data_IF_735614936188
#
_entry.id   IF_735614936188
#
_cell.length_a   1.000
_cell.length_b   1.000
_cell.length_c   1.000
_cell.angle_alpha   90.00
_cell.angle_beta   90.00
_cell.angle_gamma   90.00
#
_symmetry.space_group_name_H-M   'P 1'
#
loop_
_entity.id
_entity.type
_entity.pdbx_description
1 polymer ?
#
# COMPACT_ATOMS: atom_id res chain seq x y z
N UNK A 1 -4.43 -8.09 -19.36
CA UNK A 1 -3.24 -6.77 -18.23
C UNK A 1 -3.93 -5.76 -18.74
N UNK A 2 -3.60 -4.27 -17.96
CA UNK A 2 -4.08 -3.08 -17.48
C UNK A 2 -3.07 -2.31 -17.10
N UNK A 3 -2.93 -1.14 -17.57
CA UNK A 3 -1.55 -0.16 -17.21
C UNK A 3 -2.50 1.02 -16.54
N UNK A 4 -2.10 1.87 -15.74
CA UNK A 4 -2.44 3.30 -15.41
C UNK A 4 -2.61 4.09 -16.63
N UNK A 5 -3.09 5.61 -16.01
CA UNK A 5 -2.86 6.69 -16.77
C UNK A 5 -2.75 6.46 -18.43
N UNK A 6 -3.32 5.30 -19.04
CA UNK A 6 -3.04 5.41 -20.40
C UNK A 6 -1.57 4.93 -20.85
N UNK A 7 -0.78 4.58 -19.49
CA UNK A 7 0.74 4.03 -20.17
C UNK A 7 0.69 2.82 -20.94
N UNK A 8 1.83 2.74 -21.29
CA UNK A 8 1.98 1.33 -22.02
C UNK A 8 1.96 0.10 -21.40
N UNK A 9 1.69 -1.40 -21.02
CA UNK A 9 2.03 -2.24 -21.06
C UNK A 9 3.52 -3.23 -21.41
N UNK A 10 3.84 -2.92 -22.65
CA UNK A 10 5.03 -3.60 -22.89
C UNK A 10 6.47 -3.43 -22.09
N UNK A 11 7.02 -4.59 -21.94
CA UNK A 11 7.87 -4.52 -20.41
C UNK A 11 7.32 -4.49 -19.74
N UNK A 12 6.32 -4.88 -19.30
CA UNK A 12 5.73 -5.33 -17.84
C UNK A 12 6.40 -6.67 -17.60
N UNK A 13 6.76 -6.87 -16.65
CA UNK A 13 6.90 -8.25 -16.11
C UNK A 13 5.59 -9.02 -15.36
N UNK A 14 5.23 -10.06 -15.44
CA UNK A 14 4.34 -10.90 -14.79
C UNK A 14 4.99 -11.97 -14.64
N UNK A 15 4.86 -11.85 -12.91
CA UNK A 15 5.61 -12.83 -12.12
C UNK A 15 4.34 -13.78 -11.61
N UNK A 16 4.24 -15.07 -12.16
CA UNK A 16 3.27 -16.36 -11.72
C UNK A 16 4.00 -17.12 -10.61
N UNK A 17 3.67 -16.63 -9.42
CA UNK A 17 4.23 -17.57 -8.43
C UNK A 17 2.90 -18.81 -7.81
N UNK A 18 3.49 -19.80 -7.45
CA UNK A 18 2.94 -21.17 -7.33
C UNK A 18 2.87 -20.48 -5.54
N UNK A 19 1.38 -20.76 -5.12
CA UNK A 19 1.10 -21.16 -3.43
C UNK A 19 1.40 -22.07 -2.67
N UNK A 20 2.30 -21.78 -1.49
CA UNK A 20 2.60 -23.01 -0.46
C UNK A 20 1.42 -22.89 0.79
N UNK A 21 1.17 -23.64 0.89
CA UNK A 21 -0.07 -23.07 2.32
C UNK A 21 -0.49 -21.89 2.18
N UNK A 22 -1.13 -21.00 0.80
CA UNK A 22 -1.68 -20.18 1.09
C UNK A 22 -0.70 -18.80 0.56
N UNK A 23 1.02 -19.05 0.69
CA UNK A 23 1.97 -17.94 0.65
C UNK A 23 2.56 -18.10 -0.83
N UNK A 24 3.18 -17.22 -1.32
CA UNK A 24 3.73 -17.16 -2.70
C UNK A 24 4.93 -17.98 -2.80
N UNK A 25 5.24 -19.28 -3.40
CA UNK A 25 6.30 -20.09 -3.38
C UNK A 25 7.75 -19.21 -4.36
N UNK A 26 8.72 -18.26 -3.97
CA UNK A 26 9.02 -17.76 -4.63
C UNK A 26 9.89 -18.37 -5.46
N UNK A 27 10.59 -19.80 -5.15
CA UNK A 27 11.48 -20.64 -5.54
C UNK A 27 11.55 -21.03 -6.85
N UNK A 28 9.96 -21.12 -6.60
CA UNK A 28 9.05 -21.26 -7.67
C UNK A 28 8.46 -20.18 -8.92
N UNK A 29 9.24 -19.01 -8.54
CA UNK A 29 8.78 -18.16 -9.25
C UNK A 29 8.95 -17.93 -10.73
N UNK A 30 7.84 -18.42 -11.54
CA UNK A 30 7.68 -18.01 -12.91
C UNK A 30 8.05 -16.23 -13.01
N UNK A 31 8.61 -15.78 -14.37
CA UNK A 31 8.23 -14.69 -14.97
C UNK A 31 7.68 -14.63 -16.26
N UNK A 32 7.30 -14.18 -16.87
CA UNK A 32 7.14 -13.39 -18.42
C UNK A 32 7.28 -11.99 -18.23
N UNK A 33 7.76 -11.37 -19.49
CA UNK A 33 7.57 -10.23 -20.22
C UNK A 33 6.73 -9.91 -21.10
N UNK A 34 6.12 -8.87 -21.17
CA UNK A 34 4.71 -8.95 -21.58
C UNK A 34 5.64 -8.15 -23.17
N UNK A 35 5.58 -8.56 -24.30
CA UNK A 35 5.59 -8.13 -25.71
C UNK A 35 4.43 -6.60 -26.32
N UNK A 36 3.27 -7.10 -25.72
CA UNK A 36 1.91 -6.29 -26.52
C UNK A 36 2.32 -4.97 -25.94
N UNK A 37 1.60 -4.03 -27.01
CA UNK A 37 2.09 -2.30 -26.29
C UNK A 37 0.19 -1.86 -26.48
N UNK A 38 0.61 -0.63 -25.58
CA UNK A 38 -1.31 -0.40 -25.79
C UNK A 38 -1.16 -0.07 -24.13
N UNK A 39 -2.72 -0.24 -23.88
CA UNK A 39 -3.28 0.37 -22.63
C UNK A 39 -3.45 -0.99 -21.78
N UNK A 40 -3.66 -1.99 -22.82
CA UNK A 40 -4.22 -3.07 -21.90
C UNK A 40 -3.38 -4.03 -23.40
N UNK A 41 -3.11 -5.16 -22.86
CA UNK A 41 -2.31 -6.55 -23.57
C UNK A 41 -3.19 -7.83 -23.00
N UNK A 42 -3.89 -8.63 -23.92
CA UNK A 42 -3.99 -9.95 -23.19
C UNK A 42 -2.18 -10.92 -23.20
N UNK A 43 -2.44 -11.57 -22.04
CA UNK A 43 -1.14 -12.76 -21.61
C UNK A 43 -1.69 -14.02 -21.32
N UNK A 44 -0.70 -15.10 -21.66
CA UNK A 44 -0.61 -16.34 -21.73
C UNK A 44 0.56 -16.75 -21.00
N UNK A 45 0.30 -17.51 -19.90
CA UNK A 45 1.74 -18.45 -19.04
C UNK A 45 1.80 -19.29 -19.86
N UNK A 46 3.05 -19.60 -19.91
CA UNK A 46 3.42 -21.36 -20.25
C UNK A 46 2.50 -22.35 -19.77
N UNK A 47 2.30 -23.79 -19.88
CA UNK A 47 2.04 -24.85 -19.18
C UNK A 47 2.43 -25.04 -18.24
N UNK A 48 1.40 -24.32 -16.83
CA UNK A 48 2.02 -24.67 -15.61
C UNK A 48 1.10 -26.17 -14.52
N UNK A 49 1.97 -26.45 -14.08
CA UNK A 49 1.56 -27.96 -13.35
C UNK A 49 0.09 -27.48 -12.64
N UNK A 50 -0.48 -28.42 -12.00
CA UNK A 50 -2.10 -28.50 -11.39
C UNK A 50 -1.29 -27.54 -10.00
N UNK A 51 -2.15 -26.62 -9.71
CA UNK A 51 -1.99 -25.59 -8.30
C UNK A 51 -2.78 -24.48 -8.17
N UNK A 52 -2.57 -23.63 -7.18
CA UNK A 52 -2.77 -22.53 -6.63
C UNK A 52 -1.37 -21.67 -6.87
N UNK A 53 -1.74 -20.64 -7.41
CA UNK A 53 -0.99 -19.44 -7.88
C UNK A 53 -1.36 -17.73 -7.65
N UNK A 54 -0.47 -17.32 -7.02
CA UNK A 54 -0.77 -15.76 -7.42
C UNK A 54 0.19 -14.98 -8.30
N UNK A 55 -0.53 -13.64 -8.84
CA UNK A 55 -0.28 -13.16 -10.20
C UNK A 55 0.52 -11.71 -9.88
N UNK A 56 1.22 -11.34 -10.13
CA UNK A 56 1.77 -9.92 -9.72
C UNK A 56 2.64 -9.65 -11.08
N UNK A 57 1.90 -8.38 -11.24
CA UNK A 57 2.83 -7.76 -12.48
C UNK A 57 3.44 -6.53 -11.73
N UNK A 58 4.41 -6.52 -12.19
CA UNK A 58 5.94 -4.73 -12.25
C UNK A 58 6.43 -4.80 -13.66
N UNK A 59 5.78 -3.56 -13.90
CA UNK A 59 7.07 -3.14 -14.54
C UNK A 59 7.84 -1.71 -14.34
N UNK A 60 8.81 -2.16 -14.80
CA UNK A 60 9.96 -1.36 -14.17
C UNK A 60 10.29 -0.07 -15.46
N UNK A 61 9.32 1.12 -14.90
CA UNK A 61 9.64 2.14 -15.94
C UNK A 61 10.80 3.00 -16.10
N UNK A 62 11.53 2.99 -14.99
CA UNK A 62 12.86 3.55 -14.73
C UNK A 62 14.04 2.34 -14.54
N UNK A 63 14.64 2.42 -15.29
CA UNK A 63 16.00 1.15 -15.53
C UNK A 63 17.28 1.31 -14.33
N UNK A 64 16.29 1.22 -13.06
CA UNK A 64 17.20 0.64 -11.49
C UNK A 64 16.78 -1.01 -11.08
N UNK A 65 16.06 -1.48 -11.55
CA UNK A 65 15.96 -2.81 -11.11
C UNK A 65 15.06 -2.77 -9.26
N UNK A 66 14.87 -1.13 -9.19
CA UNK A 66 13.70 -1.29 -7.84
C UNK A 66 12.66 -0.41 -7.70
N UNK A 67 11.72 -0.87 -7.08
CA UNK A 67 10.58 -0.50 -6.51
C UNK A 67 10.52 1.12 -6.48
N UNK A 68 10.11 1.84 -7.53
CA UNK A 68 10.37 3.60 -7.59
C UNK A 68 8.95 4.09 -8.25
N UNK A 69 9.13 5.74 -7.92
CA UNK A 69 7.79 6.34 -8.00
C UNK A 69 6.95 6.03 -9.42
N UNK A 70 7.64 5.81 -10.39
CA UNK A 70 8.05 5.61 -11.73
C UNK A 70 7.29 4.08 -12.06
N UNK A 71 7.16 3.17 -11.50
CA UNK A 71 7.06 1.68 -11.72
C UNK A 71 5.59 1.64 -11.62
N UNK A 72 4.84 0.28 -12.30
CA UNK A 72 4.06 0.21 -12.13
C UNK A 72 3.90 -1.29 -11.34
N UNK A 73 2.38 -1.34 -10.78
CA UNK A 73 2.48 -2.28 -9.85
C UNK A 73 1.05 -2.92 -9.98
N UNK A 74 0.52 -4.33 -9.78
CA UNK A 74 -0.26 -4.82 -9.76
C UNK A 74 -0.78 -5.94 -9.58
N UNK A 75 -1.12 -6.56 -8.71
CA UNK A 75 -1.61 -8.12 -8.06
C UNK A 75 -3.00 -8.41 -8.52
N UNK A 76 -2.98 -10.20 -9.17
CA UNK A 76 -3.95 -10.45 -9.12
C UNK A 76 -4.92 -10.52 -8.10
N UNK A 77 -6.19 -10.10 -7.98
CA UNK A 77 -7.14 -9.32 -7.04
C UNK A 77 -8.42 -9.19 -7.60
N UNK A 78 -9.62 -10.46 -7.54
CA UNK A 78 -10.78 -10.39 -7.92
C UNK A 78 -11.71 -9.75 -7.11
N UNK A 79 -11.54 -9.58 -5.55
CA UNK A 79 -12.16 -9.01 -4.66
C UNK A 79 -11.70 -7.27 -4.15
N UNK A 80 -10.11 -7.15 -4.84
CA UNK A 80 -9.46 -6.02 -4.45
C UNK A 80 -9.22 -5.69 -3.20
N UNK A 81 -9.03 -6.72 -2.31
CA UNK A 81 -8.95 -6.69 -1.39
C UNK A 81 -7.69 -7.22 -0.68
N UNK A 82 -7.38 -8.82 -1.21
CA UNK A 82 -6.38 -9.50 -0.96
C UNK A 82 -6.31 -10.24 -2.04
N UNK A 83 -4.85 -10.81 -2.21
CA UNK A 83 -4.19 -11.59 -3.51
C UNK A 83 -5.25 -12.50 -3.41
N UNK A 84 -5.69 -12.75 -4.32
CA UNK A 84 -6.59 -13.49 -5.65
C UNK A 84 -5.65 -14.91 -6.22
N UNK A 85 -6.01 -16.07 -5.41
CA UNK A 85 -5.44 -17.13 -6.49
C UNK A 85 -5.75 -18.02 -7.88
N UNK A 86 -5.21 -18.16 -8.36
CA UNK A 86 -5.43 -18.74 -9.90
C UNK A 86 -5.18 -19.92 -9.65
N UNK A 87 -5.82 -20.91 -10.23
CA UNK A 87 -5.99 -22.50 -10.58
C UNK A 87 -5.94 -22.41 -12.50
N UNK A 88 -4.83 -23.20 -12.81
CA UNK A 88 -4.80 -23.80 -14.18
C UNK A 88 -5.57 -24.74 -14.73
N UNK A 89 -6.70 -24.87 -15.87
CA UNK A 89 -6.44 -23.43 -16.72
C UNK A 89 -7.64 -22.98 -16.06
N UNK A 90 -6.56 -21.54 -15.96
CA UNK A 90 -7.56 -19.92 -15.85
C UNK A 90 -8.08 -19.45 -17.02
N UNK A 91 -9.38 -18.90 -17.26
CA UNK A 91 -9.24 -17.61 -18.14
C UNK A 91 -9.84 -16.78 -18.04
N UNK A 92 -9.79 -15.36 -18.76
CA UNK A 92 -10.60 -14.01 -18.31
C UNK A 92 -10.13 -13.83 -17.29
N UNK A 93 -8.30 -14.12 -16.50
CA UNK A 93 -7.82 -13.34 -15.81
C UNK A 93 -7.45 -12.04 -16.10
N UNK A 94 -7.76 -10.67 -14.65
CA UNK A 94 -7.66 -9.37 -14.87
C UNK A 94 -6.84 -8.77 -14.22
N UNK A 95 -5.61 -8.52 -14.35
CA UNK A 95 -4.45 -7.49 -13.23
C UNK A 95 -5.08 -6.36 -13.98
N UNK A 96 -4.73 -5.47 -13.02
CA UNK A 96 -4.91 -3.95 -13.16
C UNK A 96 -3.78 -3.49 -12.46
N UNK A 97 -2.69 -2.94 -13.32
CA UNK A 97 -2.09 -2.30 -12.71
C UNK A 97 -2.32 -0.49 -12.01
N UNK A 98 -1.52 -0.08 -10.98
CA UNK A 98 -1.60 1.10 -10.58
C UNK A 98 -0.44 1.23 -10.74
N UNK A 99 -0.08 2.77 -10.69
CA UNK A 99 1.20 3.44 -10.78
C UNK A 99 1.98 3.07 -9.12
N UNK A 100 2.81 2.53 -9.36
CA UNK A 100 3.62 3.13 -7.86
C UNK A 100 4.16 4.21 -7.47
N UNK A 101 3.04 5.00 -7.02
CA UNK A 101 2.97 5.56 -6.07
C UNK A 101 4.67 5.49 -5.08
N UNK A 102 5.67 5.98 -5.40
CA UNK A 102 6.47 6.89 -4.14
C UNK A 102 6.14 7.90 -5.04
N UNK A 103 5.08 9.00 -4.09
CA UNK A 103 5.33 10.38 -4.14
C UNK A 103 6.48 11.13 -4.74
N UNK A 104 6.71 11.30 -5.47
CA UNK A 104 8.24 12.39 -5.67
C UNK A 104 8.51 13.09 -4.83
N UNK A 105 10.26 14.16 -5.48
CA UNK A 105 11.07 14.64 -4.88
C UNK A 105 10.39 15.51 -4.33
N UNK A 106 9.20 15.84 -4.06
CA UNK A 106 8.64 16.86 -3.30
C UNK A 106 9.09 17.98 -2.14
N UNK A 107 9.80 18.54 -1.53
CA UNK A 107 10.06 18.83 -0.50
C UNK A 107 8.40 19.05 0.28
N UNK A 108 8.73 19.23 1.96
CA UNK A 108 7.95 19.48 2.73
C UNK A 108 6.61 21.02 2.15
N UNK A 109 5.77 20.16 1.70
CA UNK A 109 4.61 21.24 1.56
C UNK A 109 4.52 22.71 2.58
N UNK A 110 5.00 23.78 1.66
CA UNK A 110 4.86 25.05 2.90
C UNK A 110 4.22 25.32 3.09
N UNK A 111 2.88 25.35 2.17
CA UNK A 111 1.26 25.37 3.19
C UNK A 111 0.47 24.46 3.28
N UNK A 112 0.66 23.58 4.67
CA UNK A 112 -0.29 22.53 4.29
C UNK A 112 -1.33 22.95 5.20
N UNK A 113 -2.64 22.40 4.54
CA UNK A 113 -3.80 22.98 5.05
C UNK A 113 -4.40 22.59 6.28
N UNK A 114 -4.91 23.23 7.40
CA UNK A 114 -5.64 22.50 8.30
C UNK A 114 -6.24 23.45 8.72
N UNK A 115 -7.88 22.37 9.47
CA UNK A 115 -8.94 23.05 9.82
C UNK A 115 -9.16 22.32 11.59
N UNK A 116 -10.25 23.01 12.00
CA UNK A 116 -10.84 22.47 12.81
C UNK A 116 -11.63 20.85 12.78
N UNK A 117 -11.07 20.26 13.04
CA UNK A 117 -11.11 18.57 13.18
C UNK A 117 -12.73 18.13 14.24
N UNK A 118 -13.45 17.73 13.19
CA UNK A 118 -14.92 17.16 13.97
C UNK A 118 -14.12 16.22 14.82
N UNK A 119 -15.33 16.43 16.37
CA UNK A 119 -14.78 15.73 17.57
C UNK A 119 -15.26 14.07 17.32
N UNK A 120 -15.97 13.65 16.24
CA UNK A 120 -16.08 11.84 16.44
C UNK A 120 -14.16 11.99 15.44
N UNK A 121 -14.02 12.60 14.37
CA UNK A 121 -12.63 11.84 13.87
C UNK A 121 -11.98 12.30 15.02
N UNK A 122 -11.32 13.18 15.69
CA UNK A 122 -10.66 12.84 16.51
C UNK A 122 -10.02 11.89 17.37
N UNK A 123 -8.91 11.12 17.60
CA UNK A 123 -8.58 10.05 18.43
C UNK A 123 -7.33 9.15 17.87
N UNK A 124 -7.17 8.15 18.26
CA UNK A 124 -6.19 7.19 17.64
C UNK A 124 -7.34 5.95 16.70
N UNK A 125 -7.07 5.62 15.65
CA UNK A 125 -7.56 5.02 14.64
C UNK A 125 -6.59 3.87 13.85
N UNK A 126 -7.00 2.60 14.14
CA UNK A 126 -6.19 1.34 13.80
C UNK A 126 -6.76 0.30 12.88
N UNK A 127 -6.19 -0.01 12.04
CA UNK A 127 -6.81 -1.27 11.06
C UNK A 127 -6.74 -2.90 11.89
N UNK A 128 -6.11 -2.90 13.17
CA UNK A 128 -6.02 -3.89 14.04
C UNK A 128 -6.93 -3.74 15.35
N UNK A 129 -7.44 -2.20 15.17
CA UNK A 129 -7.91 -1.97 16.55
C UNK A 129 -7.31 -2.29 17.91
N UNK A 130 -6.10 -2.46 18.10
CA UNK A 130 -5.24 -2.87 19.36
C UNK A 130 -4.83 -1.42 19.55
N UNK A 131 -4.51 -1.30 21.38
CA UNK A 131 -4.14 0.15 21.37
C UNK A 131 -2.58 -0.03 21.26
N UNK A 132 -2.12 0.11 20.08
CA UNK A 132 -0.57 0.05 19.56
C UNK A 132 0.02 1.60 19.49
N UNK A 133 1.17 1.84 19.96
CA UNK A 133 1.47 3.66 19.49
C UNK A 133 1.93 3.06 18.00
N UNK A 134 1.97 3.97 16.73
CA UNK A 134 2.55 3.80 15.84
C UNK A 134 3.99 3.35 16.11
N UNK A 135 4.28 2.55 14.85
CA UNK A 135 5.83 1.88 14.60
C UNK A 135 7.00 2.68 14.40
N UNK A 136 6.94 4.31 14.64
CA UNK A 136 7.75 5.01 14.75
C UNK A 136 7.93 5.84 15.90
N UNK A 137 8.78 6.21 16.40
CA UNK A 137 9.21 6.92 17.83
C UNK A 137 10.29 8.65 16.84
N UNK A 138 9.44 9.03 16.93
CA UNK A 138 10.17 10.52 16.45
C UNK A 138 10.87 11.44 17.55
N UNK A 139 11.14 10.29 18.64
CA UNK A 139 11.84 11.32 19.88
C UNK A 139 12.94 11.06 20.18
N UNK A 140 13.18 9.64 19.51
CA UNK A 140 14.85 8.76 19.45
C UNK A 140 15.02 8.47 18.17
N UNK A 141 13.87 8.42 17.14
CA UNK A 141 14.27 8.16 15.59
C UNK A 141 14.20 6.23 15.12
N UNK A 142 13.84 5.94 16.70
CA UNK A 142 13.89 4.45 16.17
C UNK A 142 12.43 3.85 15.80
N UNK A 143 13.08 2.75 14.81
CA UNK A 143 11.50 2.02 14.65
C UNK A 143 11.06 0.46 15.50
N UNK A 144 9.95 0.52 15.81
CA UNK A 144 9.80 -0.70 16.52
C UNK A 144 8.73 -1.72 15.83
N UNK A 145 9.09 -2.66 15.35
CA UNK A 145 7.85 -3.49 15.07
C UNK A 145 6.78 -4.17 16.28
N UNK A 146 5.88 -3.10 16.40
CA UNK A 146 4.89 -4.37 16.70
C UNK A 146 4.03 -5.09 16.42
N UNK A 147 3.95 -6.63 17.00
CA UNK A 147 3.40 -7.41 16.42
C UNK A 147 2.00 -7.11 15.83
N UNK A 148 2.03 -7.92 14.43
CA UNK A 148 1.19 -7.62 13.76
C UNK A 148 1.18 -6.18 12.29
N UNK A 149 0.65 -6.75 11.43
CA UNK A 149 0.57 -5.96 9.87
C UNK A 149 -0.56 -4.58 10.16
N UNK A 150 -0.19 -3.66 9.53
CA UNK A 150 -1.48 -2.22 9.69
C UNK A 150 -1.39 -0.72 9.31
N UNK A 151 -2.28 -0.44 9.49
CA UNK A 151 -2.23 1.19 9.52
C UNK A 151 -2.90 2.10 10.99
N UNK A 152 -2.39 2.91 11.21
CA UNK A 152 -2.39 3.99 12.11
C UNK A 152 -2.68 5.31 12.19
N UNK A 153 -3.59 5.89 12.18
CA UNK A 153 -3.38 7.79 12.56
C UNK A 153 -4.06 7.59 14.00
N UNK A 154 -3.46 9.20 13.97
CA UNK A 154 -3.36 9.78 15.53
C UNK A 154 -4.34 11.20 14.65
N UNK A 155 -5.43 11.16 14.72
CA UNK A 155 -6.24 12.70 14.20
C UNK A 155 -6.55 13.51 15.57
N UNK A 156 -5.44 14.78 15.77
CA UNK A 156 -5.86 15.57 16.72
C UNK A 156 -6.97 16.87 16.58
N UNK A 157 -7.19 17.52 17.70
CA UNK A 157 -8.14 18.05 17.07
C UNK A 157 -8.14 19.65 16.79
N UNK A 158 -6.28 20.28 17.05
CA UNK A 158 -5.80 21.29 16.60
C UNK A 158 -5.60 21.13 14.84
N UNK A 159 -6.08 19.93 14.27
CA UNK A 159 -5.63 19.77 12.59
C UNK A 159 -4.38 19.39 12.10
N UNK A 160 -3.87 18.78 13.55
CA UNK A 160 -2.72 17.93 12.76
C UNK A 160 -3.11 16.22 12.95
N UNK A 161 -2.11 16.04 12.50
CA UNK A 161 -2.29 14.14 12.48
C UNK A 161 -0.73 13.52 12.51
N UNK A 162 -0.73 12.09 13.13
CA UNK A 162 0.28 11.29 12.71
C UNK A 162 -0.04 9.81 12.17
N UNK A 163 0.35 9.37 10.72
CA UNK A 163 0.39 8.12 10.68
C UNK A 163 1.53 7.74 10.68
N UNK A 164 1.49 6.00 10.71
CA UNK A 164 2.34 5.16 10.64
C UNK A 164 1.60 3.79 9.81
N UNK A 165 2.49 3.06 8.98
CA UNK A 165 2.13 1.86 8.63
C UNK A 165 2.96 0.65 8.86
N UNK A 166 3.10 -0.29 8.95
CA UNK A 166 3.95 -1.56 8.83
C UNK A 166 3.45 -2.93 8.43
N UNK A 167 4.01 -3.17 7.17
CA UNK A 167 3.92 -4.41 6.33
C UNK A 167 4.80 -5.06 6.65
N UNK A 168 4.85 -6.61 6.69
CA UNK A 168 5.91 -7.63 7.01
C UNK A 168 5.35 -8.69 5.99
N UNK A 169 6.50 -9.48 5.61
CA UNK A 169 6.60 -10.31 4.63
C UNK A 169 7.42 -11.36 5.39
N UNK A 170 7.04 -12.40 5.50
CA UNK A 170 7.87 -13.32 5.72
C UNK A 170 8.25 -14.54 5.17
N UNK A 171 9.19 -14.89 4.12
CA UNK A 171 9.60 -16.00 3.33
C UNK A 171 11.01 -16.87 3.02
N UNK A 172 10.71 -17.78 3.12
CA UNK A 172 12.19 -18.84 3.50
C UNK A 172 13.37 -18.19 4.08
N UNK A 173 13.06 -18.03 5.58
CA UNK A 173 13.58 -17.24 6.33
C UNK A 173 14.32 -15.63 6.31
N UNK A 174 13.62 -14.96 5.29
CA UNK A 174 13.86 -13.50 4.65
C UNK A 174 12.48 -12.70 5.67
N UNK A 175 12.87 -11.71 6.00
CA UNK A 175 11.54 -11.33 6.24
C UNK A 175 12.11 -9.67 5.55
N UNK A 176 11.00 -9.17 4.61
CA UNK A 176 10.75 -7.85 4.12
C UNK A 176 9.98 -6.97 5.42
N UNK A 177 10.24 -5.71 5.76
CA UNK A 177 9.82 -5.11 6.45
C UNK A 177 9.63 -3.71 5.48
N UNK A 178 8.61 -2.82 5.45
CA UNK A 178 7.56 -1.73 4.54
C UNK A 178 7.29 -1.31 5.77
N UNK A 179 7.66 0.10 6.02
CA UNK A 179 7.52 1.22 7.41
C UNK A 179 7.39 2.78 6.85
N UNK A 180 6.26 3.18 7.07
CA UNK A 180 5.81 4.38 6.90
C UNK A 180 5.55 5.07 8.18
N UNK A 181 6.08 6.58 8.48
CA UNK A 181 5.57 7.25 9.30
C UNK A 181 5.47 9.01 8.50
N UNK A 182 4.27 9.20 8.83
CA UNK A 182 4.05 10.67 8.60
C UNK A 182 4.12 11.68 9.92
N UNK A 183 3.93 12.63 9.42
CA UNK A 183 3.31 13.93 10.62
C UNK A 183 2.60 14.80 9.59
N UNK A 184 1.69 15.64 10.15
CA UNK A 184 1.69 16.63 8.82
C UNK A 184 0.17 17.63 9.32
N UNK A 185 -0.53 17.83 8.61
CA UNK A 185 -1.89 18.53 8.36
C UNK A 185 -2.77 17.68 8.44
N UNK A 186 -3.93 18.29 8.60
CA UNK A 186 -5.67 17.51 8.58
C UNK A 186 -6.12 19.15 8.21
N UNK A 187 -7.26 18.50 6.70
CA UNK A 187 -8.05 19.79 6.45
C UNK A 187 -9.64 19.22 6.25
N UNK A 188 -10.68 18.99 7.09
CA UNK A 188 -11.95 18.71 6.63
C UNK A 188 -12.56 19.77 5.89
N UNK A 189 -13.14 19.04 4.53
CA UNK A 189 -13.96 20.19 3.88
C UNK A 189 -15.35 19.25 3.58
N UNK A 190 -16.64 19.43 4.67
CA UNK A 190 -17.76 18.69 4.00
C UNK A 190 -17.51 17.49 4.83
N UNK A 191 -17.65 16.33 3.37
CA UNK A 191 -17.94 14.72 3.66
C UNK A 191 -15.89 14.40 3.02
N UNK A 192 -15.58 15.35 2.70
CA UNK A 192 -14.13 15.24 2.22
C UNK A 192 -12.86 15.42 3.99
N UNK A 193 -11.84 14.32 4.00
CA UNK A 193 -10.49 14.56 4.62
C UNK A 193 -9.49 14.57 3.96
N UNK A 194 -8.56 15.77 4.09
CA UNK A 194 -7.19 15.92 3.69
C UNK A 194 -6.17 15.57 4.18
N UNK A 195 -5.13 15.15 4.26
CA UNK A 195 -4.01 14.31 4.83
C UNK A 195 -2.80 15.02 4.30
N UNK A 196 -2.26 15.79 4.26
CA UNK A 196 -0.94 16.17 4.16
C UNK A 196 -0.07 16.30 5.07
N UNK A 197 1.24 15.27 4.66
CA UNK A 197 2.06 15.04 5.36
C UNK A 197 3.31 16.21 5.45
N UNK A 198 3.71 16.53 6.44
CA UNK A 198 4.67 18.24 6.47
C UNK A 198 6.05 17.37 6.92
N UNK A 199 5.87 16.46 7.71
CA UNK A 199 6.86 15.50 7.39
C UNK A 199 6.89 13.96 7.42
N UNK A 200 7.99 13.13 6.05
CA UNK A 200 7.48 11.69 6.14
C UNK A 200 8.64 11.13 5.91
N UNK A 201 8.63 9.72 6.78
CA UNK A 201 10.13 9.16 6.83
C UNK A 201 9.26 7.75 6.01
N UNK A 202 10.11 6.78 4.94
CA UNK A 202 10.12 5.78 4.89
C UNK A 202 11.42 5.03 4.97
N UNK A 203 10.76 3.43 5.51
CA UNK A 203 12.14 2.34 5.36
C UNK A 203 11.73 1.00 5.13
N UNK A 204 12.68 0.50 4.19
CA UNK A 204 12.58 -0.51 4.03
C UNK A 204 13.81 -2.00 4.07
N UNK A 205 13.76 -2.70 4.90
CA UNK A 205 14.50 -4.11 4.96
C UNK A 205 14.09 -5.37 4.39
N UNK A 206 15.10 -5.73 3.87
CA UNK A 206 14.94 -7.22 3.36
C UNK A 206 16.31 -7.88 4.01
N UNK A 207 15.84 -8.87 4.94
CA UNK A 207 17.13 -9.48 5.34
C UNK A 207 17.85 -10.59 4.56
N UNK A 208 17.47 -10.89 3.42
CA UNK A 208 17.85 -11.78 2.50
C UNK A 208 18.95 -11.08 0.89
N UNK A 209 18.76 -9.66 1.31
CA UNK A 209 19.38 -8.93 0.63
C UNK A 209 19.40 -7.71 0.99
N UNK A 210 20.31 -7.38 2.12
CA UNK A 210 20.99 -6.48 2.88
C UNK A 210 20.89 -4.98 1.76
N UNK A 211 21.40 -5.41 0.67
CA UNK A 211 21.56 -3.80 -0.12
C UNK A 211 20.67 -2.86 -0.48
N UNK A 212 19.48 -3.69 -0.28
CA UNK A 212 18.11 -3.03 -0.92
C UNK A 212 17.55 -2.22 0.27
N UNK A 213 18.53 -2.54 1.48
CA UNK A 213 17.73 -1.95 2.55
C UNK A 213 17.84 -0.31 2.37
N UNK A 214 17.01 0.87 2.64
CA UNK A 214 16.92 1.84 2.59
C UNK A 214 15.94 2.63 3.69
N UNK A 215 16.59 3.80 4.59
CA UNK A 215 15.54 4.44 4.96
C UNK A 215 15.64 5.97 3.91
N UNK A 216 14.53 6.53 3.94
CA UNK A 216 14.30 8.22 3.38
C UNK A 216 13.27 8.79 3.74
N UNK A 217 13.71 10.22 3.77
CA UNK A 217 12.44 11.07 3.64
C UNK A 217 12.15 11.14 2.42
N UNK A 218 10.83 11.48 2.63
CA UNK A 218 9.54 11.56 1.48
C UNK A 218 8.49 11.53 1.40
N UNK A 219 7.99 12.79 0.57
CA UNK A 219 6.87 13.78 1.11
C UNK A 219 5.50 13.19 -0.02
N UNK A 220 4.77 12.96 0.58
CA UNK A 220 2.92 12.21 -0.28
C UNK A 220 2.48 13.45 -0.56
N UNK A 221 2.02 12.74 -1.62
CA UNK A 221 1.06 13.85 -2.48
C UNK A 221 0.14 13.60 -1.33
N UNK A 222 -0.93 14.93 -0.82
CA UNK A 222 -2.21 15.23 0.01
C UNK A 222 -3.13 14.02 -0.16
N UNK A 223 -3.46 12.70 1.11
CA UNK A 223 -4.37 12.01 0.77
C UNK A 223 -5.95 12.48 0.69
N UNK A 224 -6.40 12.46 -0.01
CA UNK A 224 -8.20 13.40 0.13
C UNK A 224 -8.99 11.66 0.08
N UNK A 225 -9.53 11.99 1.46
CA UNK A 225 -10.44 10.76 1.42
C UNK A 225 -11.82 11.26 1.68
N UNK A 226 -12.93 10.75 0.76
CA UNK A 226 -14.54 10.78 2.11
C UNK A 226 -14.39 10.21 3.02
N UNK A 227 -15.21 10.37 4.23
CA UNK A 227 -14.70 9.58 5.30
C UNK A 227 -16.23 9.93 6.21
N UNK A 228 -16.20 8.53 7.17
CA UNK A 228 -17.44 8.77 7.92
C UNK A 228 -16.82 7.76 9.54
N UNK A 229 -17.93 7.78 10.30
CA UNK A 229 -17.41 7.45 12.01
C UNK A 229 -19.17 6.58 11.70
N UNK A 230 -19.22 5.87 13.07
CA UNK A 230 -20.08 4.80 13.32
C UNK A 230 -19.53 3.72 13.98
N UNK A 231 -20.24 3.00 14.07
CA UNK A 231 -20.01 1.49 15.00
C UNK A 231 -20.22 0.22 14.24
N UNK A 232 -19.00 -0.54 14.07
CA UNK A 232 -19.04 -1.66 13.27
C UNK A 232 -18.12 -2.52 14.65
N UNK A 233 -18.89 -4.18 14.40
CA UNK A 233 -18.41 -5.20 15.27
C UNK A 233 -18.89 -4.86 16.79
N UNK A 234 -19.47 -4.13 17.22
CA UNK A 234 -19.99 -3.25 18.89
C UNK A 234 -18.50 -2.39 18.61
N UNK A 235 -17.43 -1.94 17.91
CA UNK A 235 -16.54 -0.79 18.43
C UNK A 235 -16.68 0.26 17.49
N UNK A 236 -16.65 1.65 18.10
CA UNK A 236 -15.99 2.74 17.48
C UNK A 236 -15.11 2.32 16.32
N UNK A 237 -16.03 2.92 14.70
CA UNK A 237 -14.63 2.77 13.52
C UNK A 237 -15.17 3.91 12.71
N UNK A 238 -13.89 3.96 11.97
CA UNK A 238 -13.93 5.29 11.02
C UNK A 238 -13.81 4.61 9.83
N UNK A 239 -14.27 4.77 8.37
CA UNK A 239 -14.08 4.45 7.23
C UNK A 239 -13.42 5.75 6.32
N UNK A 240 -12.42 5.43 5.55
CA UNK A 240 -11.99 6.09 4.80
C UNK A 240 -12.16 5.99 2.64
N UNK A 241 -12.41 6.35 2.77
CA UNK A 241 -13.00 5.90 0.76
C UNK A 241 -12.19 7.16 -0.02
N UNK A 242 -11.23 6.23 -0.94
CA UNK A 242 -10.35 7.39 -1.82
C UNK A 242 -11.73 7.81 -2.80
N UNK A 243 -11.64 8.46 -3.72
CA UNK A 243 -12.22 9.37 -4.42
C UNK A 243 -12.27 8.46 -5.76
N UNK A 244 -13.28 7.87 -6.45
CA UNK A 244 -13.71 6.78 -7.28
C UNK A 244 -14.02 5.85 -6.86
N UNK A 245 -13.50 5.11 -5.33
CA UNK A 245 -13.63 4.20 -4.77
C UNK A 245 -14.59 4.04 -4.38
N UNK A 246 -15.83 2.84 -4.18
CA UNK A 246 -16.98 2.37 -3.51
C UNK A 246 -17.08 1.54 -2.07
N UNK A 247 -15.62 1.51 -2.14
CA UNK A 247 -15.06 0.31 -0.44
C UNK A 247 -14.22 1.34 -0.07
N UNK A 248 -14.16 1.37 1.36
CA UNK A 248 -13.24 2.06 2.04
C UNK A 248 -12.75 1.31 3.23
N UNK A 249 -11.26 1.98 3.58
CA UNK A 249 -10.21 0.84 4.55
C UNK A 249 -11.18 1.74 5.96
N UNK A 250 -11.34 0.42 6.73
CA UNK A 250 -11.92 0.49 8.11
C UNK A 250 -10.69 0.76 9.19
N UNK A 251 -11.06 1.35 10.28
CA UNK A 251 -10.33 1.90 11.21
C UNK A 251 -10.88 1.39 12.51
N UNK A 252 -10.50 1.24 13.43
CA UNK A 252 -11.13 1.05 14.90
C UNK A 252 -10.87 1.60 16.29
N UNK A 253 -11.19 2.88 16.59
CA UNK A 253 -10.74 3.22 17.71
C UNK A 253 -9.92 2.62 18.40
N UNK A 254 -8.63 2.69 19.33
CA UNK A 254 -7.85 2.05 19.98
C UNK A 254 -8.83 2.60 21.31
N UNK A 255 -8.77 1.92 21.99
CA UNK A 255 -9.46 1.89 23.64
C UNK A 255 -8.75 2.75 24.52
#
# INVERSE_FOLDING_TARGET
>A
MTAPNNADVRGTMLLVCPLVEGECDWDGLGALELTGSGTQTPFATPELPDGEYGLIAWKDNEPKNQFGAEDYFGVYSPDQKAMGHVRPPASNVKINMVAFSEPGTAGPPADAPRTAVPAQLVGNWSTLGSSGGGYYNPANGTWSPAGGQGLWYEIRADGTFVFSSYIESRMYGCTINFFKYHTGTVAVQGDHVVFTATKAHQRFEDTCNPSRNYEKEWYPKADVYKWGTGVRDGRSSMVLVEDGKQEGLFFYRSQ
#
